data_IF_114157564078
#
_entry.id   IF_114157564078
#
_cell.length_a   1.000
_cell.length_b   1.000
_cell.length_c   1.000
_cell.angle_alpha   90.00
_cell.angle_beta   90.00
_cell.angle_gamma   90.00
#
_symmetry.space_group_name_H-M   'P 1'
#
loop_
_entity.id
_entity.type
_entity.pdbx_description
1 polymer ?
#
# COMPACT_ATOMS: atom_id res chain seq x y z
N UNK A 1 26.86 39.43 -21.50
CA UNK A 1 25.89 39.82 -20.81
C UNK A 1 24.46 38.37 -20.91
N UNK A 2 24.12 37.73 -20.30
CA UNK A 2 23.27 37.06 -20.49
C UNK A 2 22.02 37.38 -20.25
N UNK A 3 21.53 37.58 -21.52
CA UNK A 3 19.71 37.61 -21.28
C UNK A 3 19.06 37.16 -19.82
N UNK A 4 18.79 38.02 -18.95
CA UNK A 4 18.03 37.67 -17.77
C UNK A 4 16.79 37.27 -18.65
N UNK A 5 16.19 35.68 -18.94
CA UNK A 5 14.66 35.36 -19.19
C UNK A 5 13.51 35.69 -18.11
N UNK A 6 12.72 36.56 -19.07
CA UNK A 6 12.12 36.77 -18.21
C UNK A 6 10.40 35.77 -17.87
N UNK A 7 10.07 35.56 -16.66
CA UNK A 7 8.85 35.07 -16.27
C UNK A 7 7.66 35.82 -16.18
N UNK A 8 6.66 35.46 -17.52
CA UNK A 8 4.95 36.07 -17.01
C UNK A 8 4.32 35.34 -16.16
N UNK A 9 3.49 35.92 -14.92
CA UNK A 9 2.83 36.08 -14.38
C UNK A 9 1.19 36.02 -14.41
N UNK A 10 0.32 35.09 -14.65
CA UNK A 10 -1.25 35.86 -14.86
C UNK A 10 -2.00 35.28 -13.85
N UNK A 11 -2.73 36.21 -13.53
CA UNK A 11 -4.27 35.83 -12.83
C UNK A 11 -5.06 34.49 -13.32
N UNK A 12 -4.77 33.59 -12.62
CA UNK A 12 -5.24 31.96 -13.36
C UNK A 12 -6.70 31.71 -13.96
N UNK A 13 -7.98 32.67 -12.50
CA UNK A 13 -9.23 32.99 -13.35
C UNK A 13 -9.55 33.84 -14.57
N UNK A 14 -9.03 35.05 -14.79
CA UNK A 14 -8.69 36.22 -15.51
C UNK A 14 -7.92 36.08 -16.53
N UNK A 15 -7.01 35.28 -16.67
CA UNK A 15 -5.94 35.52 -18.06
C UNK A 15 -5.18 36.41 -18.05
N UNK A 16 -4.95 37.72 -16.58
CA UNK A 16 -4.47 39.03 -16.49
C UNK A 16 -3.63 39.08 -16.17
N UNK A 17 -2.09 39.31 -17.06
CA UNK A 17 -0.93 39.02 -17.11
C UNK A 17 -0.53 40.18 -15.12
N UNK A 18 -0.72 39.35 -14.19
CA UNK A 18 0.04 40.39 -12.53
C UNK A 18 1.18 40.99 -12.59
N UNK A 19 2.14 40.41 -13.33
CA UNK A 19 3.54 40.96 -13.13
C UNK A 19 4.80 40.15 -14.35
N UNK A 20 5.85 40.55 -14.46
CA UNK A 20 6.71 39.83 -15.48
C UNK A 20 8.11 40.03 -14.33
N UNK A 21 8.16 38.74 -14.15
CA UNK A 21 10.05 38.33 -13.02
C UNK A 21 10.95 38.32 -14.04
N UNK A 22 12.40 38.94 -13.61
CA UNK A 22 13.03 38.38 -14.11
C UNK A 22 13.79 37.07 -13.37
N UNK A 23 13.99 35.88 -14.53
CA UNK A 23 14.72 34.68 -13.94
C UNK A 23 16.06 34.30 -14.37
N UNK A 24 16.86 33.71 -13.31
CA UNK A 24 18.42 33.45 -13.62
C UNK A 24 17.85 31.49 -13.37
N UNK A 25 18.86 31.32 -13.89
CA UNK A 25 19.44 29.72 -14.15
C UNK A 25 19.20 28.96 -12.82
N UNK A 26 19.54 29.83 -11.76
CA UNK A 26 19.61 29.62 -10.73
C UNK A 26 18.42 29.81 -9.10
N UNK A 27 17.68 30.14 -9.79
CA UNK A 27 16.09 30.24 -9.14
C UNK A 27 15.55 29.16 -9.00
N UNK A 28 15.08 28.61 -8.02
CA UNK A 28 13.87 27.62 -7.75
C UNK A 28 12.88 28.15 -7.51
N UNK A 29 11.54 27.37 -7.28
CA UNK A 29 10.52 27.86 -7.38
C UNK A 29 9.94 28.44 -5.84
N UNK A 30 11.05 28.28 -5.22
CA UNK A 30 10.56 28.75 -4.09
C UNK A 30 11.65 30.48 -3.81
N UNK A 31 12.26 30.48 -5.01
CA UNK A 31 12.61 32.06 -5.27
C UNK A 31 11.64 32.70 -6.06
N UNK A 32 11.13 32.07 -6.95
CA UNK A 32 10.08 32.66 -7.78
C UNK A 32 9.24 32.92 -6.95
N UNK A 33 8.25 32.22 -5.59
CA UNK A 33 7.02 32.51 -4.71
C UNK A 33 7.66 33.79 -4.27
N UNK A 34 8.95 34.19 -3.80
CA UNK A 34 9.47 35.11 -2.85
C UNK A 34 9.36 36.54 -4.02
N UNK A 35 9.75 36.13 -4.96
CA UNK A 35 9.71 37.51 -6.17
C UNK A 35 8.45 37.71 -6.14
N UNK A 36 7.66 36.99 -6.42
CA UNK A 36 5.96 37.11 -6.43
C UNK A 36 5.18 37.84 -5.65
N UNK A 37 6.31 37.41 -4.07
CA UNK A 37 5.06 37.98 -2.91
C UNK A 37 5.23 39.68 -2.73
N UNK A 38 6.98 39.91 -2.92
CA UNK A 38 7.78 41.58 -2.97
C UNK A 38 6.81 42.35 -3.95
N UNK A 39 6.29 41.77 -5.56
CA UNK A 39 5.60 42.77 -6.60
C UNK A 39 4.26 42.40 -6.17
N UNK A 40 3.48 41.34 -5.73
CA UNK A 40 2.06 41.56 -5.99
C UNK A 40 1.40 41.64 -3.93
N UNK A 41 2.36 41.55 -3.22
CA UNK A 41 2.31 41.50 -2.03
C UNK A 41 1.22 40.35 -1.43
N UNK A 42 1.48 39.70 -2.04
CA UNK A 42 0.54 37.81 -2.06
C UNK A 42 1.58 37.08 -0.92
N UNK A 43 1.22 37.00 0.35
CA UNK A 43 2.35 36.12 1.11
C UNK A 43 2.58 34.73 0.57
N UNK A 44 3.81 34.29 0.82
CA UNK A 44 4.36 32.94 -0.30
C UNK A 44 3.24 31.84 0.00
N UNK A 45 2.41 31.67 1.30
CA UNK A 45 1.71 30.64 1.68
C UNK A 45 0.26 30.69 0.89
N UNK A 46 -0.31 31.55 0.62
CA UNK A 46 -1.24 32.03 -0.36
C UNK A 46 -1.04 31.48 -1.48
N UNK A 47 0.28 31.32 -2.36
CA UNK A 47 0.69 31.04 -3.69
C UNK A 47 0.30 29.51 -3.60
N UNK A 48 -0.23 29.65 -5.17
CA UNK A 48 -0.63 28.50 -6.06
C UNK A 48 0.01 28.58 -7.23
N UNK A 49 1.16 28.26 -7.71
CA UNK A 49 1.91 28.78 -8.90
C UNK A 49 1.66 27.51 -10.05
N UNK A 50 1.31 27.27 -10.76
CA UNK A 50 0.92 26.62 -11.89
C UNK A 50 1.69 26.34 -13.63
N UNK A 51 2.79 25.95 -14.30
CA UNK A 51 3.35 26.41 -15.58
C UNK A 51 1.66 26.54 -16.57
N UNK A 52 1.95 27.21 -17.44
CA UNK A 52 0.88 27.45 -18.52
C UNK A 52 2.19 26.97 -20.01
N UNK A 53 1.42 25.83 -20.53
CA UNK A 53 2.24 25.26 -21.92
C UNK A 53 1.82 25.93 -22.85
N UNK A 54 0.75 26.79 -23.43
CA UNK A 54 0.35 28.23 -23.90
C UNK A 54 -0.04 29.39 -23.68
N UNK A 55 0.73 30.28 -23.95
CA UNK A 55 0.03 31.68 -23.07
C UNK A 55 -0.92 31.74 -22.00
N UNK A 56 -1.81 33.22 -22.69
CA UNK A 56 -2.71 33.22 -21.69
C UNK A 56 -3.95 32.79 -21.72
N UNK A 57 -4.08 31.57 -21.54
CA UNK A 57 -4.78 30.97 -21.59
C UNK A 57 -5.48 30.86 -20.01
N UNK A 58 -7.02 31.13 -19.60
CA UNK A 58 -8.00 31.03 -18.66
C UNK A 58 -8.08 29.68 -18.10
N UNK A 59 -7.39 29.00 -16.79
CA UNK A 59 -7.86 27.94 -16.48
C UNK A 59 -8.99 27.50 -16.38
N UNK A 60 -9.25 26.48 -17.10
CA UNK A 60 -10.86 25.97 -16.56
C UNK A 60 -10.32 24.82 -15.57
N UNK A 61 -11.49 24.98 -14.89
CA UNK A 61 -11.41 23.93 -13.72
C UNK A 61 -11.15 22.50 -13.72
N UNK A 62 -11.41 21.84 -14.91
CA UNK A 62 -10.81 20.35 -15.48
C UNK A 62 -8.97 20.38 -15.40
N UNK A 63 -8.50 21.54 -15.88
CA UNK A 63 -6.87 21.87 -15.84
C UNK A 63 -6.30 21.80 -14.67
N UNK A 64 -6.53 22.01 -13.96
CA UNK A 64 -6.31 22.04 -12.08
C UNK A 64 -6.23 20.54 -11.40
N UNK A 65 -5.94 19.64 -12.26
CA UNK A 65 -6.23 18.19 -11.31
C UNK A 65 -4.98 17.25 -12.51
N UNK A 66 -3.67 17.70 -12.52
CA UNK A 66 -2.90 16.60 -12.82
C UNK A 66 -1.61 17.35 -11.27
N UNK A 67 -1.90 16.40 -10.67
CA UNK A 67 -0.69 16.42 -9.85
C UNK A 67 1.01 15.57 -10.23
N UNK A 68 1.39 16.61 -11.73
CA UNK A 68 2.68 16.78 -11.66
C UNK A 68 2.80 17.85 -10.91
N UNK A 69 3.71 17.62 -9.70
CA UNK A 69 4.55 18.20 -9.28
C UNK A 69 5.75 18.83 -10.21
N UNK A 70 5.22 19.34 -11.17
CA UNK A 70 6.27 19.97 -12.33
C UNK A 70 6.96 20.88 -11.74
N UNK A 71 8.52 20.11 -11.71
CA UNK A 71 9.35 20.89 -11.40
C UNK A 71 9.76 22.22 -12.30
N UNK A 72 9.64 23.71 -11.90
CA UNK A 72 10.00 24.61 -12.54
C UNK A 72 10.85 24.32 -13.97
N UNK A 73 10.60 24.31 -14.24
CA UNK A 73 11.78 24.09 -15.81
C UNK A 73 11.60 25.71 -16.52
N UNK A 74 13.22 26.26 -16.62
CA UNK A 74 13.58 27.38 -17.33
C UNK A 74 12.87 27.89 -18.65
N UNK A 75 12.35 26.33 -19.47
CA UNK A 75 11.82 26.37 -20.62
C UNK A 75 10.45 27.40 -20.72
N UNK A 76 9.51 26.91 -18.96
CA UNK A 76 8.85 27.73 -18.79
C UNK A 76 8.55 29.51 -18.87
N UNK A 77 8.06 29.83 -19.80
CA UNK A 77 7.79 31.42 -19.81
C UNK A 77 6.56 32.11 -19.35
N UNK A 78 5.73 31.41 -18.37
CA UNK A 78 4.42 31.56 -17.88
C UNK A 78 3.44 30.62 -16.88
N UNK A 79 3.37 31.65 -15.88
CA UNK A 79 3.09 30.86 -14.51
C UNK A 79 1.40 31.38 -14.12
N UNK A 80 0.21 30.68 -14.02
CA UNK A 80 -0.52 31.28 -13.42
C UNK A 80 -0.57 31.22 -12.07
N UNK A 81 -1.32 32.50 -11.32
CA UNK A 81 -1.17 32.12 -9.95
C UNK A 81 -2.64 32.44 -9.38
N UNK A 82 -2.67 31.09 -8.86
CA UNK A 82 -4.24 31.14 -7.81
C UNK A 82 -3.80 31.79 -6.26
N UNK A 83 -4.65 32.54 -5.97
CA UNK A 83 -4.45 33.11 -4.06
C UNK A 83 -5.61 31.87 -3.48
N UNK A 84 -4.93 31.51 -2.14
CA UNK A 84 -5.80 30.55 -1.78
C UNK A 84 -6.64 31.79 -0.61
N UNK A 85 -7.96 31.21 -0.30
CA UNK A 85 -8.64 31.92 0.40
C UNK A 85 -8.32 31.45 1.71
N UNK A 86 -8.23 32.12 2.79
CA UNK A 86 -8.20 32.22 4.09
C UNK A 86 -8.57 30.54 4.58
N UNK A 87 -10.08 30.58 4.48
CA UNK A 87 -10.37 28.78 5.14
C UNK A 87 -9.63 27.76 4.64
N UNK A 88 -8.93 27.88 3.07
CA UNK A 88 -8.02 26.88 2.70
C UNK A 88 -7.07 26.54 3.54
N UNK A 89 -6.13 28.08 4.04
CA UNK A 89 -4.94 27.98 5.12
C UNK A 89 -5.31 27.01 6.24
N UNK A 90 -6.18 27.48 6.73
CA UNK A 90 -6.67 27.25 8.53
C UNK A 90 -6.97 25.48 8.17
N UNK A 91 -7.51 25.20 6.64
CA UNK A 91 -7.40 23.78 6.80
C UNK A 91 -6.01 23.29 6.60
N UNK A 92 -5.03 23.43 5.67
CA UNK A 92 -3.65 23.38 5.52
C UNK A 92 -3.17 23.35 7.23
N UNK A 93 -3.21 24.32 7.64
CA UNK A 93 -2.42 24.17 9.24
C UNK A 93 -3.19 23.52 10.52
N UNK A 94 -4.69 23.07 10.42
CA UNK A 94 -5.41 22.10 11.35
C UNK A 94 -4.46 20.17 10.62
N UNK A 95 -3.85 19.81 9.49
CA UNK A 95 -4.01 19.09 8.83
C UNK A 95 -2.33 18.73 9.06
N UNK A 96 -1.32 20.32 9.18
CA UNK A 96 -0.06 20.16 9.72
C UNK A 96 0.07 19.68 10.53
N UNK A 97 -0.44 20.62 11.57
CA UNK A 97 -0.81 20.69 13.08
C UNK A 97 -1.26 18.64 13.20
N UNK A 98 -1.67 17.76 12.02
CA UNK A 98 -2.06 16.46 12.83
C UNK A 98 -3.54 16.12 12.87
N UNK A 99 -4.48 17.04 12.58
CA UNK A 99 -5.61 17.31 12.74
C UNK A 99 -6.31 16.84 11.27
N UNK A 100 -7.66 16.31 11.96
CA UNK A 100 -8.14 15.03 10.74
C UNK A 100 -9.12 16.01 9.80
N UNK A 101 -9.66 15.51 8.92
CA UNK A 101 -10.40 15.97 7.96
C UNK A 101 -11.54 16.23 8.17
N UNK A 102 -11.92 15.64 9.86
CA UNK A 102 -13.29 15.49 10.33
C UNK A 102 -14.02 17.39 11.04
N UNK A 103 -12.33 17.54 11.40
CA UNK A 103 -12.35 19.16 12.23
C UNK A 103 -11.81 20.26 10.92
N UNK A 104 -12.21 19.80 9.59
CA UNK A 104 -12.77 20.90 8.23
C UNK A 104 -13.89 21.18 8.25
N UNK A 105 -14.41 22.04 7.47
CA UNK A 105 -15.68 22.69 7.42
C UNK A 105 -15.91 21.78 5.99
N UNK A 106 -17.43 20.87 6.47
CA UNK A 106 -17.91 20.23 5.27
C UNK A 106 -17.60 20.98 3.99
N UNK A 107 -17.89 22.17 3.06
CA UNK A 107 -17.88 22.55 1.87
C UNK A 107 -16.54 22.31 1.14
N UNK A 108 -15.52 22.46 2.99
CA UNK A 108 -13.89 22.23 2.21
C UNK A 108 -13.26 20.43 1.90
N UNK A 109 -14.60 19.40 2.36
CA UNK A 109 -13.66 18.39 2.12
C UNK A 109 -13.91 18.05 0.62
N UNK A 110 -14.81 18.87 0.20
CA UNK A 110 -14.90 18.42 -1.71
C UNK A 110 -13.42 19.41 -2.04
N UNK A 111 -12.75 19.75 -1.32
CA UNK A 111 -11.84 20.22 -2.43
C UNK A 111 -10.55 18.84 -2.08
N UNK A 112 -9.87 18.81 -3.21
CA UNK A 112 -8.85 17.70 -3.37
C UNK A 112 -7.81 18.26 -2.77
N UNK A 113 -7.62 19.12 -3.02
CA UNK A 113 -5.37 19.73 -2.30
C UNK A 113 -6.03 19.21 -0.85
N UNK A 114 -7.01 19.68 -0.53
CA UNK A 114 -7.14 19.38 1.23
C UNK A 114 -7.47 18.02 1.45
N UNK A 115 -7.94 17.44 0.71
CA UNK A 115 -8.39 15.86 0.86
C UNK A 115 -6.92 15.20 0.24
N UNK A 116 -6.26 15.19 -0.24
CA UNK A 116 -5.04 14.75 -0.54
C UNK A 116 -4.21 14.98 0.12
N UNK A 117 -3.69 16.55 0.62
CA UNK A 117 -3.01 16.33 1.69
C UNK A 117 -3.33 15.80 3.10
N UNK A 118 -4.50 15.54 3.77
CA UNK A 118 -4.96 14.53 4.65
C UNK A 118 -4.46 12.93 4.13
N UNK A 119 -5.27 12.51 3.59
CA UNK A 119 -4.81 11.04 2.66
C UNK A 119 -3.25 11.00 2.84
N UNK A 120 -2.45 11.44 2.19
CA UNK A 120 -1.39 11.37 2.06
C UNK A 120 -0.40 11.21 3.41
N UNK A 121 -1.25 11.97 4.47
CA UNK A 121 -0.62 11.20 6.00
C UNK A 121 -1.38 10.23 6.27
N UNK A 122 -2.44 9.93 6.09
CA UNK A 122 -3.47 9.02 6.64
C UNK A 122 -4.92 8.48 5.71
N UNK A 123 -4.63 7.29 4.93
CA UNK A 123 -5.20 7.06 4.29
C UNK A 123 -6.70 6.54 4.22
N UNK A 124 -7.14 6.47 5.69
CA UNK A 124 -8.32 6.62 6.43
C UNK A 124 -9.15 8.12 6.29
N UNK A 125 -8.31 8.88 6.08
CA UNK A 125 -9.33 10.27 6.07
C UNK A 125 -9.73 10.40 4.64
N UNK A 126 -9.97 9.32 3.67
CA UNK A 126 -10.56 9.48 2.83
C UNK A 126 -12.13 9.08 3.29
N UNK A 127 -12.36 8.49 4.68
CA UNK A 127 -13.62 8.52 5.32
C UNK A 127 -15.02 9.57 5.51
N UNK A 128 -13.38 10.56 5.71
CA UNK A 128 -14.66 11.91 5.72
C UNK A 128 -14.34 13.01 4.45
N UNK A 129 -13.88 12.52 3.24
CA UNK A 129 -13.91 13.07 2.16
C UNK A 129 -15.41 13.22 2.07
N UNK A 130 -16.12 14.30 0.79
CA UNK A 130 -17.17 14.56 -0.01
C UNK A 130 -17.27 12.96 -0.71
N UNK A 131 -18.47 12.34 -1.39
CA UNK A 131 -18.64 11.22 -1.83
C UNK A 131 -17.85 11.34 -3.22
N UNK A 132 -17.79 12.62 -3.91
CA UNK A 132 -17.31 12.98 -5.11
C UNK A 132 -15.49 12.37 -5.12
N UNK A 133 -15.19 12.81 -3.79
CA UNK A 133 -13.47 12.96 -4.38
C UNK A 133 -13.72 11.05 -3.35
N UNK A 134 -14.48 10.51 -2.76
CA UNK A 134 -13.74 9.03 -2.86
C UNK A 134 -14.05 8.38 -3.93
N UNK A 135 -14.91 9.35 -5.25
CA UNK A 135 -14.70 8.88 -6.43
C UNK A 135 -14.19 8.97 -7.14
N UNK A 136 -12.97 9.71 -6.89
CA UNK A 136 -11.93 10.30 -7.45
C UNK A 136 -10.36 9.70 -7.65
N UNK A 137 -10.23 9.25 -8.51
CA UNK A 137 -8.88 8.04 -8.71
C UNK A 137 -7.61 8.53 -8.44
N UNK A 138 -7.45 9.29 -8.31
CA UNK A 138 -5.74 10.41 -7.88
C UNK A 138 -6.29 9.84 -6.69
N UNK A 139 -7.09 10.79 -5.92
CA UNK A 139 -7.27 10.66 -4.52
C UNK A 139 -7.62 8.79 -4.13
N UNK A 140 -8.09 8.22 -4.25
CA UNK A 140 -8.53 6.98 -4.32
C UNK A 140 -6.73 6.44 -4.01
N UNK A 141 -6.33 6.52 -5.08
CA UNK A 141 -4.79 5.92 -5.64
C UNK A 141 -4.38 6.70 -4.31
N UNK A 142 -3.96 7.79 -3.89
CA UNK A 142 -2.96 8.38 -2.70
C UNK A 142 -3.80 7.83 -1.57
N UNK A 143 -4.66 7.33 -0.82
CA UNK A 143 -5.02 6.89 0.03
C UNK A 143 -4.98 5.45 0.26
N UNK A 144 -4.54 4.86 -0.59
CA UNK A 144 -4.93 3.33 -0.74
C UNK A 144 -3.37 2.90 -0.72
N UNK A 145 -2.46 3.73 -1.36
CA UNK A 145 -1.24 3.82 -1.44
C UNK A 145 -0.10 3.80 0.02
N UNK A 146 -0.97 4.83 0.49
CA UNK A 146 -0.79 4.89 1.92
C UNK A 146 -1.01 3.94 2.81
N UNK A 147 -2.70 3.24 2.92
CA UNK A 147 -2.83 2.31 3.33
C UNK A 147 -4.09 1.90 2.72
N UNK A 148 -3.59 0.27 2.34
CA UNK A 148 -4.65 -0.66 1.33
C UNK A 148 -5.87 -0.98 1.89
N UNK A 149 -5.86 -1.13 3.46
CA UNK A 149 -7.14 -0.77 4.05
C UNK A 149 -7.78 0.21 3.67
N UNK A 150 -7.47 1.51 3.10
CA UNK A 150 -8.40 2.80 2.80
C UNK A 150 -9.42 2.43 1.60
N UNK A 151 -8.97 0.92 1.41
CA UNK A 151 -10.25 0.71 0.16
C UNK A 151 -11.35 0.60 0.66
N UNK A 152 -11.49 0.41 1.58
CA UNK A 152 -13.19 0.22 2.31
C UNK A 152 -13.68 1.18 1.88
N UNK A 153 -13.36 2.82 1.71
CA UNK A 153 -13.67 4.12 1.74
C UNK A 153 -13.69 4.68 0.49
N UNK A 154 -13.20 4.13 -0.71
CA UNK A 154 -13.43 4.20 -1.94
C UNK A 154 -14.64 4.07 -2.44
N UNK A 155 -15.26 4.65 -3.20
CA UNK A 155 -16.52 4.53 -3.64
C UNK A 155 -17.13 3.08 -4.64
N UNK A 156 -18.02 2.95 -4.41
CA UNK A 156 -18.36 1.22 -5.29
C UNK A 156 -17.64 1.07 -6.89
N UNK A 157 -17.74 2.19 -7.24
CA UNK A 157 -16.99 2.06 -8.63
C UNK A 157 -15.93 1.50 -8.53
N UNK A 158 -15.27 2.50 -8.04
CA UNK A 158 -13.34 2.11 -8.02
C UNK A 158 -12.84 1.30 -7.31
N UNK A 159 -13.75 0.25 -6.54
CA UNK A 159 -13.67 -0.70 -5.78
C UNK A 159 -14.00 -2.08 -6.88
N UNK A 160 -14.44 -1.53 -8.00
CA UNK A 160 -14.42 -2.76 -9.53
C UNK A 160 -13.30 -2.03 -10.22
N UNK A 161 -12.40 -1.24 -9.62
CA UNK A 161 -11.31 -1.05 -10.53
C UNK A 161 -9.92 -1.66 -10.30
N UNK A 162 -9.69 -2.75 -11.52
CA UNK A 162 -8.53 -3.44 -11.13
C UNK A 162 -6.91 -2.60 -10.41
N UNK A 163 -6.78 -1.84 -11.14
CA UNK A 163 -5.61 -1.03 -10.79
C UNK A 163 -5.64 -0.16 -9.82
N UNK A 164 -6.91 0.16 -8.75
CA UNK A 164 -7.08 0.99 -7.63
C UNK A 164 -6.96 -0.11 -6.77
N UNK A 165 -7.30 -1.42 -6.95
CA UNK A 165 -8.01 -2.56 -5.76
C UNK A 165 -6.39 -3.08 -5.89
N UNK A 166 -5.33 -3.40 -7.24
CA UNK A 166 -4.07 -3.95 -7.00
C UNK A 166 -3.60 -2.75 -5.98
N UNK A 167 -3.02 -1.91 -6.16
CA UNK A 167 -2.25 -1.01 -5.65
C UNK A 167 -2.75 -1.06 -4.21
N UNK A 168 -4.05 -0.96 -3.69
CA UNK A 168 -4.71 -1.63 -2.34
C UNK A 168 -4.19 -2.84 -1.85
N UNK A 169 -4.21 -3.86 -2.93
CA UNK A 169 -3.67 -5.40 -2.31
C UNK A 169 -1.78 -5.73 -2.23
N UNK A 170 -0.90 -4.67 -3.04
CA UNK A 170 0.41 -4.13 -2.86
C UNK A 170 0.94 -3.93 -1.90
N UNK A 171 0.19 -2.88 -1.20
CA UNK A 171 -0.24 -2.18 0.04
C UNK A 171 -0.09 -2.85 1.65
N UNK A 172 -1.49 -4.07 1.27
CA UNK A 172 -2.16 -4.88 2.00
C UNK A 172 -2.73 -5.95 1.66
N UNK A 173 -2.48 -6.80 1.36
CA UNK A 173 -3.07 -8.04 0.85
C UNK A 173 -4.59 -8.45 1.28
N UNK A 174 -4.98 -7.88 2.86
CA UNK A 174 -5.99 -7.97 3.47
C UNK A 174 -7.45 -7.05 3.04
N UNK A 175 -6.61 -6.23 1.64
CA UNK A 175 -7.57 -5.10 1.44
C UNK A 175 -9.16 -6.03 0.41
N UNK A 176 -8.60 -6.92 -0.47
CA UNK A 176 -9.16 -7.51 -1.10
C UNK A 176 -10.38 -7.74 -0.79
N UNK A 177 -10.82 -7.66 0.20
CA UNK A 177 -12.20 -8.00 1.47
C UNK A 177 -12.88 -6.96 0.89
N UNK A 178 -12.36 -5.61 0.86
CA UNK A 178 -13.30 -4.58 0.49
C UNK A 178 -13.39 -3.97 -1.23
N UNK A 179 -12.72 -5.08 -2.36
CA UNK A 179 -12.48 -5.29 -3.57
C UNK A 179 -14.11 -5.73 -3.75
N UNK A 180 -14.10 -5.01 -5.14
CA UNK A 180 -15.40 -5.99 -5.76
C UNK A 180 -15.23 -6.92 -5.94
N UNK A 181 -16.25 -7.80 -6.83
CA UNK A 181 -16.36 -8.92 -7.31
C UNK A 181 -15.46 -9.12 -8.57
N UNK A 182 -14.99 -8.41 -9.67
CA UNK A 182 -14.61 -8.45 -10.97
C UNK A 182 -13.07 -8.25 -10.19
N UNK A 183 -12.34 -7.70 -9.27
CA UNK A 183 -10.92 -7.81 -9.25
C UNK A 183 -10.80 -8.64 -8.06
N UNK A 184 -11.45 -9.32 -7.47
CA UNK A 184 -11.69 -11.42 -6.85
C UNK A 184 -11.61 -12.54 -7.85
N UNK A 185 -12.07 -12.54 -8.97
CA UNK A 185 -11.64 -12.99 -9.98
C UNK A 185 -10.29 -12.61 -11.06
N UNK A 186 -9.92 -11.52 -10.74
CA UNK A 186 -8.44 -11.17 -11.46
C UNK A 186 -7.24 -11.77 -10.78
N UNK A 187 -6.74 -12.69 -11.74
CA UNK A 187 -5.85 -13.33 -10.94
C UNK A 187 -4.15 -12.48 -10.30
N UNK A 188 -4.15 -11.38 -11.55
CA UNK A 188 -3.24 -10.61 -10.89
C UNK A 188 -2.99 -9.95 -9.64
N UNK A 189 -4.37 -9.78 -9.53
CA UNK A 189 -4.92 -8.74 -8.39
C UNK A 189 -4.91 -9.79 -6.96
N UNK A 190 -5.73 -10.55 -7.05
CA UNK A 190 -5.21 -12.07 -6.11
C UNK A 190 -3.74 -12.39 -6.03
N UNK A 191 -3.37 -13.09 -7.31
CA UNK A 191 -1.99 -13.79 -6.82
C UNK A 191 -1.32 -12.30 -5.90
N UNK A 192 -0.90 -10.57 -6.31
CA UNK A 192 -0.74 -10.28 -5.74
C UNK A 192 -0.94 -9.98 -4.12
N UNK A 193 -2.14 -10.27 -3.87
CA UNK A 193 -3.28 -10.13 -2.33
C UNK A 193 -2.71 -11.65 -1.54
N UNK A 194 -2.60 -12.52 -2.10
CA UNK A 194 -2.17 -13.91 -1.28
C UNK A 194 -0.98 -13.84 -1.42
N UNK A 195 0.09 -13.26 -2.07
CA UNK A 195 1.56 -12.96 -1.87
C UNK A 195 1.68 -12.38 -0.49
N UNK A 196 0.90 -11.42 -0.11
CA UNK A 196 1.30 -10.35 1.06
C UNK A 196 0.33 -10.49 2.07
N UNK A 197 -0.03 -11.56 1.47
CA UNK A 197 -1.63 -12.01 2.80
C UNK A 197 -1.91 -13.66 2.14
N UNK A 198 -1.62 -14.73 3.09
CA UNK A 198 -2.09 -15.79 2.67
C UNK A 198 -3.35 -16.37 2.64
N UNK A 199 -3.90 -15.49 4.16
CA UNK A 199 -5.05 -15.60 4.64
C UNK A 199 -6.12 -14.71 3.45
N UNK A 200 -5.86 -14.17 2.57
CA UNK A 200 -6.51 -13.13 1.53
C UNK A 200 -7.54 -14.33 0.62
N UNK A 201 -7.03 -15.33 0.13
CA UNK A 201 -7.33 -17.08 -0.38
C UNK A 201 -8.90 -16.79 -0.51
N UNK A 202 -9.33 -16.97 0.50
CA UNK A 202 -11.06 -17.42 0.63
C UNK A 202 -12.01 -16.05 0.11
N UNK A 203 -11.25 -14.97 0.09
CA UNK A 203 -11.83 -13.91 -0.73
C UNK A 203 -11.87 -13.92 -2.26
N UNK A 204 -10.99 -15.12 -3.32
CA UNK A 204 -10.83 -15.12 -4.15
C UNK A 204 -12.48 -15.75 -4.90
N UNK A 205 -12.08 -15.73 -5.81
CA UNK A 205 -13.16 -16.66 -6.51
C UNK A 205 -12.84 -18.15 -6.64
N UNK A 206 -13.76 -18.92 -6.64
CA UNK A 206 -13.91 -20.29 -6.81
C UNK A 206 -12.48 -21.51 -7.25
N UNK A 207 -12.64 -20.34 -8.90
CA UNK A 207 -11.82 -21.21 -9.91
C UNK A 207 -10.35 -20.40 -9.69
N UNK A 208 -9.70 -19.31 -8.35
CA UNK A 208 -8.85 -18.72 -8.29
C UNK A 208 -8.07 -19.74 -7.24
N UNK A 209 -9.67 -20.12 -6.86
CA UNK A 209 -9.13 -20.59 -5.38
C UNK A 209 -8.78 -22.33 -5.55
N UNK A 210 -9.09 -23.23 -7.13
CA UNK A 210 -8.31 -23.96 -8.06
C UNK A 210 -6.93 -24.06 -8.95
N UNK A 211 -6.64 -22.34 -8.95
CA UNK A 211 -5.76 -22.12 -9.54
C UNK A 211 -4.60 -22.64 -8.52
N UNK A 212 -3.86 -23.66 -9.09
CA UNK A 212 -2.54 -23.99 -8.35
C UNK A 212 -1.69 -23.01 -8.54
N UNK A 213 -1.22 -22.06 -8.38
CA UNK A 213 -0.16 -21.37 -8.61
C UNK A 213 -0.67 -20.19 -7.12
N UNK A 214 -1.53 -19.69 -7.48
CA UNK A 214 -2.45 -18.88 -6.73
C UNK A 214 -2.26 -19.36 -5.18
N UNK A 215 -3.18 -20.67 -4.55
CA UNK A 215 -3.12 -20.76 -3.77
C UNK A 215 -1.60 -21.64 -2.77
N UNK A 216 -0.43 -21.97 -4.10
CA UNK A 216 0.61 -22.31 -3.97
C UNK A 216 1.28 -20.76 -3.02
N UNK A 217 1.05 -20.05 -3.67
CA UNK A 217 1.57 -18.77 -3.25
C UNK A 217 0.97 -18.20 -2.01
N UNK A 218 -0.31 -18.52 -1.76
CA UNK A 218 -0.96 -18.44 -0.36
C UNK A 218 -0.52 -19.30 0.90
N UNK A 219 -0.48 -20.71 -0.11
CA UNK A 219 0.30 -21.56 1.46
C UNK A 219 1.46 -21.64 2.03
N UNK A 220 2.85 -20.98 0.90
CA UNK A 220 3.93 -20.48 1.62
C UNK A 220 4.07 -19.13 2.39
N UNK A 221 3.07 -18.40 2.57
CA UNK A 221 2.54 -17.09 3.18
C UNK A 221 1.81 -17.43 4.54
N UNK A 222 0.94 -18.33 4.22
CA UNK A 222 0.29 -18.88 5.42
C UNK A 222 -0.49 -20.56 5.42
N UNK A 223 0.65 -21.42 6.09
CA UNK A 223 -0.11 -23.10 5.23
C UNK A 223 -1.94 -23.08 5.74
N UNK A 224 -1.98 -22.52 6.51
CA UNK A 224 -3.82 -22.55 6.93
C UNK A 224 -4.77 -22.16 5.57
N UNK A 225 -3.99 -21.02 4.79
CA UNK A 225 -4.34 -21.22 3.87
C UNK A 225 -5.07 -22.12 2.55
N UNK A 226 -4.30 -23.19 2.77
CA UNK A 226 -4.78 -24.35 2.27
C UNK A 226 -6.37 -25.17 2.63
N UNK A 227 -6.98 -24.52 3.59
CA UNK A 227 -8.42 -25.03 4.16
C UNK A 227 -9.68 -24.64 3.28
N UNK A 228 -9.03 -23.60 2.33
CA UNK A 228 -9.92 -22.64 1.08
C UNK A 228 -9.48 -23.12 -0.15
N UNK A 229 -8.89 -24.15 -0.63
CA UNK A 229 -8.27 -24.60 -1.50
C UNK A 229 -9.16 -25.58 -2.12
N UNK A 230 -9.36 -25.61 -3.43
CA UNK A 230 -10.32 -26.99 -3.90
C UNK A 230 -9.68 -28.07 -3.32
N UNK A 231 -10.22 -29.18 -3.87
CA UNK A 231 -10.26 -30.23 -3.44
C UNK A 231 -8.98 -31.05 -3.54
N UNK A 232 -9.16 -31.11 -5.20
CA UNK A 232 -7.94 -31.32 -6.14
C UNK A 232 -6.43 -31.12 -5.05
N UNK A 233 -6.39 -29.73 -4.87
CA UNK A 233 -5.28 -28.74 -5.08
C UNK A 233 -4.79 -29.34 -3.16
N UNK A 234 -5.81 -29.63 -2.25
CA UNK A 234 -5.77 -30.46 -1.11
C UNK A 234 -5.33 -31.71 -1.19
N UNK A 235 -5.18 -32.56 -2.19
CA UNK A 235 -4.58 -33.77 -2.56
C UNK A 235 -3.62 -33.42 -3.38
N UNK A 236 -3.14 -32.44 -3.59
CA UNK A 236 -1.93 -32.14 -4.52
C UNK A 236 -0.64 -31.93 -3.23
N UNK A 237 0.11 -33.23 -3.62
CA UNK A 237 1.63 -33.35 -2.57
C UNK A 237 2.53 -32.32 -2.34
N UNK A 238 2.27 -31.20 -3.42
CA UNK A 238 3.95 -30.09 -3.27
C UNK A 238 2.69 -29.30 -3.15
N UNK A 239 1.59 -28.49 -3.26
CA UNK A 239 0.56 -27.96 -3.08
C UNK A 239 0.74 -28.08 -1.12
N UNK A 240 0.28 -29.14 -0.52
CA UNK A 240 0.63 -29.59 0.89
C UNK A 240 1.77 -29.51 1.56
N UNK A 241 3.01 -30.16 0.89
CA UNK A 241 3.91 -30.12 1.69
C UNK A 241 4.68 -28.57 1.68
N UNK A 242 4.28 -27.49 0.54
CA UNK A 242 4.40 -26.22 1.11
C UNK A 242 3.52 -25.73 1.97
N UNK A 243 2.31 -25.77 2.34
CA UNK A 243 1.08 -25.70 3.40
C UNK A 243 1.84 -25.98 4.82
N UNK A 244 1.82 -27.33 5.20
CA UNK A 244 2.70 -28.00 6.11
C UNK A 244 4.33 -27.40 6.43
N UNK A 245 5.04 -26.92 5.60
CA UNK A 245 6.76 -26.53 5.71
C UNK A 245 6.40 -25.26 6.75
N UNK A 246 5.10 -24.81 6.07
CA UNK A 246 4.76 -23.08 6.81
C UNK A 246 4.12 -23.14 8.09
N UNK A 247 2.58 -24.22 8.41
CA UNK A 247 2.49 -24.18 9.59
C UNK A 247 1.76 -25.62 9.47
N UNK A 248 2.37 -26.72 10.22
CA UNK A 248 2.07 -27.79 10.44
C UNK A 248 0.95 -28.68 10.68
N UNK A 249 -0.17 -27.41 11.34
CA UNK A 249 -1.24 -27.83 11.73
C UNK A 249 -2.14 -28.18 10.21
N UNK A 250 -1.48 -27.50 9.16
CA UNK A 250 -2.26 -27.61 7.69
C UNK A 250 -2.46 -28.75 7.55
N UNK A 251 -2.07 -30.07 8.00
CA UNK A 251 -1.79 -31.31 7.65
C UNK A 251 -3.95 -31.48 7.84
N UNK A 252 -4.55 -30.87 8.94
CA UNK A 252 -5.53 -31.64 9.22
C UNK A 252 -7.02 -31.09 7.75
N UNK A 253 -6.21 -30.24 6.52
CA UNK A 253 -6.72 -30.18 5.86
C UNK A 253 -6.52 -31.19 4.77
N UNK A 254 -5.38 -31.51 4.62
CA UNK A 254 -5.33 -32.87 3.28
C UNK A 254 -5.42 -33.95 4.17
N UNK A 255 -7.08 -34.87 3.86
CA UNK A 255 -7.57 -36.00 4.71
C UNK A 255 -6.60 -37.31 3.60
N UNK A 256 -6.31 -37.08 2.35
CA UNK A 256 -6.07 -38.03 1.45
C UNK A 256 -4.37 -38.04 1.79
N UNK A 257 -3.45 -37.09 2.25
CA UNK A 257 -2.11 -37.70 2.47
C UNK A 257 -1.64 -37.63 4.21
N UNK A 258 -2.75 -37.84 4.93
CA UNK A 258 -2.41 -38.02 6.48
C UNK A 258 -1.98 -39.53 6.77
N UNK A 259 -1.59 -40.28 5.65
CA UNK A 259 -0.68 -41.46 5.69
C UNK A 259 0.46 -41.36 4.87
N UNK A 260 1.05 -40.39 3.96
CA UNK A 260 1.81 -40.00 3.82
C UNK A 260 3.01 -40.03 4.01
N UNK A 261 3.79 -41.00 4.65
CA UNK A 261 4.90 -40.97 5.77
C UNK A 261 5.62 -39.63 5.41
N UNK A 262 6.23 -38.95 4.44
CA UNK A 262 7.10 -37.61 3.95
C UNK A 262 6.05 -36.48 4.50
N UNK A 263 5.42 -36.40 3.96
CA UNK A 263 4.07 -35.01 4.54
C UNK A 263 3.71 -35.09 6.10
N UNK A 264 3.41 -35.74 6.71
CA UNK A 264 3.48 -36.15 7.98
C UNK A 264 4.54 -36.06 8.79
N UNK A 265 5.76 -36.29 8.55
CA UNK A 265 6.73 -36.07 9.00
C UNK A 265 7.44 -34.65 8.78
N UNK A 266 7.21 -34.08 7.86
CA UNK A 266 7.36 -32.54 7.61
C UNK A 266 6.46 -32.04 8.35
N UNK A 267 4.90 -32.16 8.34
CA UNK A 267 4.00 -31.41 9.46
C UNK A 267 4.79 -31.55 10.79
N UNK A 268 5.08 -32.87 11.17
CA UNK A 268 5.61 -32.90 12.54
C UNK A 268 6.91 -32.49 13.28
N UNK A 269 7.52 -32.44 12.65
CA UNK A 269 8.45 -31.37 12.39
C UNK A 269 8.71 -29.79 12.70
N UNK A 270 7.64 -29.54 11.92
CA UNK A 270 7.52 -27.88 11.83
C UNK A 270 6.59 -27.82 13.07
N UNK A 271 5.04 -28.79 13.64
CA UNK A 271 4.47 -28.79 15.03
C UNK A 271 4.22 -30.24 15.25
N UNK A 272 4.49 -30.09 16.07
CA UNK A 272 4.21 -31.58 16.85
C UNK A 272 2.80 -31.79 16.74
N UNK A 273 2.44 -31.17 17.15
CA UNK A 273 0.44 -30.82 17.43
C UNK A 273 -0.20 -32.04 16.06
N UNK A 274 0.84 -31.47 15.12
CA UNK A 274 0.15 -32.00 14.00
C UNK A 274 0.24 -33.45 13.73
N UNK A 275 0.81 -34.62 14.61
CA UNK A 275 0.73 -35.72 14.98
C UNK A 275 -0.35 -36.24 15.15
N UNK A 276 -1.35 -35.46 15.89
CA UNK A 276 -2.84 -35.67 16.12
C UNK A 276 -3.91 -35.80 14.85
N UNK A 277 -2.96 -35.13 13.49
CA UNK A 277 -3.73 -35.40 12.28
C UNK A 277 -3.60 -36.21 11.38
N UNK A 278 -2.29 -37.35 11.73
CA UNK A 278 -2.04 -38.52 11.05
C UNK A 278 -2.41 -39.38 11.01
N UNK A 279 -2.72 -40.42 10.36
CA UNK A 279 -3.84 -41.53 10.45
C UNK A 279 -3.35 -42.61 11.82
N UNK A 280 -4.11 -43.44 12.09
CA UNK A 280 -4.05 -44.05 12.92
C UNK A 280 -3.28 -45.28 12.67
N UNK A 281 -2.84 -45.98 11.74
CA UNK A 281 -1.95 -46.64 11.40
C UNK A 281 -0.70 -46.00 11.33
N UNK A 282 -0.17 -44.80 11.02
CA UNK A 282 0.88 -44.31 10.91
C UNK A 282 1.13 -43.82 12.21
N UNK A 283 0.26 -43.74 12.93
CA UNK A 283 0.76 -43.13 14.52
C UNK A 283 1.07 -44.32 15.49
N UNK A 284 0.54 -45.33 15.11
CA UNK A 284 0.82 -46.67 15.70
C UNK A 284 1.95 -47.80 15.16
N UNK A 285 2.72 -47.07 14.27
CA UNK A 285 3.95 -47.89 13.48
C UNK A 285 4.72 -47.28 14.06
N UNK A 286 5.51 -48.47 14.89
CA UNK A 286 6.86 -48.24 15.55
C UNK A 286 8.05 -47.18 14.85
N UNK A 287 8.30 -47.73 13.55
CA UNK A 287 9.35 -47.03 13.02
C UNK A 287 8.91 -45.51 12.72
N UNK A 288 7.91 -45.33 12.32
CA UNK A 288 7.40 -43.56 12.45
C UNK A 288 7.80 -43.07 13.89
N UNK A 289 6.86 -43.80 14.92
CA UNK A 289 6.89 -43.40 16.42
C UNK A 289 8.79 -42.87 16.63
N UNK A 290 9.43 -43.65 16.21
CA UNK A 290 11.11 -43.33 16.78
C UNK A 290 11.49 -42.62 15.68
N UNK A 291 11.32 -42.56 13.88
CA UNK A 291 11.75 -41.58 13.30
C UNK A 291 11.05 -39.62 14.29
N UNK A 292 10.13 -39.78 14.51
CA UNK A 292 9.27 -38.72 15.12
C UNK A 292 10.03 -38.18 16.26
N UNK A 293 10.30 -39.24 17.54
CA UNK A 293 11.17 -39.10 18.26
C UNK A 293 12.83 -38.04 18.34
N UNK A 294 12.88 -39.31 17.39
CA UNK A 294 14.52 -38.51 16.59
C UNK A 294 14.88 -37.19 16.26
N UNK A 295 13.87 -37.20 15.54
CA UNK A 295 13.44 -35.12 15.17
C UNK A 295 13.69 -33.80 16.22
N UNK A 296 12.38 -34.90 17.23
CA UNK A 296 12.17 -33.91 18.40
C UNK A 296 13.34 -33.68 19.77
N UNK A 297 14.60 -34.61 19.79
CA UNK A 297 15.78 -34.77 20.41
C UNK A 297 16.51 -33.95 19.58
N UNK A 298 16.85 -33.81 18.36
CA UNK A 298 17.43 -32.81 17.71
C UNK A 298 17.22 -31.08 18.05
N UNK A 299 15.97 -30.36 17.75
CA UNK A 299 15.63 -29.70 18.41
C UNK A 299 15.92 -29.32 19.99
N UNK A 300 15.86 -29.56 20.62
CA UNK A 300 15.99 -29.49 22.20
C UNK A 300 17.81 -29.84 22.47
N UNK A 301 18.28 -29.66 21.39
CA UNK A 301 19.84 -29.85 21.47
C UNK A 301 20.95 -28.86 20.99
N UNK A 302 19.62 -28.00 20.06
CA UNK A 302 19.85 -27.16 19.01
C UNK A 302 19.39 -25.41 19.68
N UNK A 303 18.64 -25.85 20.86
CA UNK A 303 18.11 -24.74 21.75
C UNK A 303 19.16 -24.28 22.94
N UNK A 304 20.39 -25.21 23.41
CA UNK A 304 21.06 -24.84 24.60
C UNK A 304 22.60 -24.54 23.70
N UNK A 305 22.84 -23.65 22.82
CA UNK A 305 23.79 -22.88 22.26
C UNK A 305 24.07 -21.84 22.49
N UNK A 306 23.12 -21.39 23.00
CA UNK A 306 23.13 -19.87 23.11
C UNK A 306 22.91 -19.07 24.91
N UNK A 307 24.04 -19.60 25.77
CA UNK A 307 24.24 -18.93 27.05
C UNK A 307 25.36 -19.13 27.89
N UNK A 308 26.42 -18.21 27.22
CA UNK A 308 27.62 -18.22 28.15
C UNK A 308 28.81 -17.61 26.94
N UNK A 309 28.42 -15.55 27.25
CA UNK A 309 29.91 -15.20 26.53
C UNK A 309 30.28 -14.70 27.91
N UNK A 310 31.44 -15.61 29.21
CA UNK A 310 31.87 -14.76 30.37
C UNK A 310 32.24 -13.68 29.92
N UNK A 311 32.16 -12.32 30.47
CA UNK A 311 32.81 -10.97 30.32
C UNK A 311 33.61 -11.41 31.81
N UNK A 312 35.14 -11.43 31.08
CA UNK A 312 36.24 -11.66 31.65
C UNK A 312 37.00 -10.35 31.10
N UNK A 313 36.98 -9.28 32.59
CA UNK A 313 37.92 -7.95 31.64
C UNK A 313 39.13 -8.27 32.06
N UNK A 314 39.96 -7.55 30.95
CA UNK A 314 41.33 -6.77 31.09
C UNK A 314 41.02 -6.09 29.81
N UNK A 315 42.06 -5.11 29.35
CA UNK A 315 42.89 -4.16 29.98
C UNK A 315 42.66 -2.79 29.81
N UNK A 316 43.48 -1.71 30.29
CA UNK A 316 43.04 -0.60 29.82
C UNK A 316 44.54 -0.12 29.98
N UNK A 317 45.17 0.17 29.55
CA UNK A 317 47.16 0.73 29.34
C UNK A 317 46.46 1.88 28.18
N UNK A 318 47.06 3.34 28.74
CA UNK A 318 46.91 4.67 27.90
C UNK A 318 45.92 5.23 27.40
#
# INVERSE_FOLDING_TARGET
>A
MAEDARLQIFAAFTGHLLCTLPVSHSDSLTSIKRKVERELQIPVREQRLLPLSSGPATLFAAQLWHEEEQQWDMATSALALIRLSPDRLKAFDILSSGGSLREIPEELRSDADIVLAAVSRNGFELQYAADVLRGNEAVALASVRENGLALKYVSAELKEDCDVVLAAVQNSGSALRYAGEGPRRDREVVMAAVSNCGTALPLASSELRADREVVLAACRECGLALRTAAENLRADRTVVLAAVRQDGLALRYAPTLQDDREVVQVAVAETTAALSYASASLRDDPEFAGAVAALQSDEDSSSYSGGSVHEEGADRFE
#
